data_IF_152520647963
#
_entry.id   IF_152520647963
#
_cell.length_a   1.000
_cell.length_b   1.000
_cell.length_c   1.000
_cell.angle_alpha   90.00
_cell.angle_beta   90.00
_cell.angle_gamma   90.00
#
_symmetry.space_group_name_H-M   'P 1'
#
loop_
_entity.id
_entity.type
_entity.pdbx_description
1 polymer ?
#
# COMPACT_ATOMS: atom_id res chain seq x y z
N UNK A 1 -3.09 0.73 -32.56
CA UNK A 1 -3.12 1.97 -31.32
C UNK A 1 -1.37 1.87 -31.13
N UNK A 2 -0.89 3.09 -31.10
CA UNK A 2 0.38 3.53 -30.87
C UNK A 2 -0.19 3.39 -29.16
N UNK A 3 1.38 3.09 -28.74
CA UNK A 3 2.00 2.69 -26.92
C UNK A 3 1.15 4.12 -26.35
N UNK A 4 1.79 4.98 -27.10
CA UNK A 4 1.03 6.36 -26.31
C UNK A 4 -0.34 6.44 -26.28
N UNK A 5 -1.16 5.89 -26.90
CA UNK A 5 -2.74 5.43 -26.82
C UNK A 5 -3.34 4.94 -25.85
N UNK A 6 -2.23 3.60 -25.56
CA UNK A 6 -2.38 2.75 -24.68
C UNK A 6 -2.07 3.31 -23.02
N UNK A 7 -0.89 4.28 -23.26
CA UNK A 7 -1.11 4.91 -22.04
C UNK A 7 -1.66 5.69 -21.64
N UNK A 8 -2.49 6.43 -22.37
CA UNK A 8 -3.62 7.38 -21.65
C UNK A 8 -4.15 6.16 -21.52
N UNK A 9 -4.71 5.94 -22.23
CA UNK A 9 -6.10 5.00 -21.67
C UNK A 9 -5.97 4.27 -20.29
N UNK A 10 -4.41 3.68 -20.03
CA UNK A 10 -4.28 3.08 -18.78
C UNK A 10 -4.46 4.31 -17.56
N UNK A 11 -3.26 4.79 -17.50
CA UNK A 11 -3.47 5.77 -16.91
C UNK A 11 -5.09 6.63 -16.47
N UNK A 12 -5.60 7.10 -17.64
CA UNK A 12 -7.09 7.35 -17.53
C UNK A 12 -7.74 6.78 -16.38
N UNK A 13 -8.10 5.33 -17.19
CA UNK A 13 -9.08 4.23 -16.27
C UNK A 13 -8.40 4.19 -14.98
N UNK A 14 -7.01 4.52 -14.57
CA UNK A 14 -6.19 3.87 -12.97
C UNK A 14 -6.99 4.83 -12.36
N UNK A 15 -7.00 6.03 -12.94
CA UNK A 15 -7.13 7.33 -12.18
C UNK A 15 -8.24 7.46 -11.73
N UNK A 16 -9.11 7.89 -13.05
CA UNK A 16 -10.68 7.38 -13.02
C UNK A 16 -11.44 6.59 -11.58
N UNK A 17 -10.82 5.53 -12.02
CA UNK A 17 -11.39 4.16 -11.09
C UNK A 17 -10.99 4.73 -9.67
N UNK A 18 -9.68 4.84 -9.24
CA UNK A 18 -9.18 6.13 -7.81
C UNK A 18 -10.07 6.89 -7.60
N UNK A 19 -10.32 8.21 -8.05
CA UNK A 19 -11.55 9.22 -8.51
C UNK A 19 -12.68 8.80 -7.64
N UNK A 20 -13.48 8.13 -8.73
CA UNK A 20 -14.49 6.54 -8.40
C UNK A 20 -14.35 5.92 -6.78
N UNK A 21 -13.68 5.89 -6.67
CA UNK A 21 -13.41 5.09 -5.10
C UNK A 21 -13.58 5.71 -4.07
N UNK A 22 -12.74 7.55 -4.18
CA UNK A 22 -12.62 8.16 -3.19
C UNK A 22 -13.95 8.91 -3.30
N UNK A 23 -14.80 8.95 -4.44
CA UNK A 23 -15.77 9.90 -4.06
C UNK A 23 -17.06 8.65 -3.70
N UNK A 24 -17.02 7.42 -3.87
CA UNK A 24 -18.44 6.88 -3.51
C UNK A 24 -18.53 6.27 -2.03
N UNK A 25 -17.13 6.26 -1.28
CA UNK A 25 -16.85 5.85 0.07
C UNK A 25 -16.08 7.34 0.75
N UNK A 26 -17.37 8.52 0.57
CA UNK A 26 -16.49 9.59 1.44
C UNK A 26 -17.54 9.39 3.28
N UNK A 27 -16.49 9.49 3.62
CA UNK A 27 -17.29 9.74 5.09
C UNK A 27 -17.20 11.12 5.97
N UNK A 28 -18.62 11.00 6.68
CA UNK A 28 -18.56 12.31 7.35
C UNK A 28 -17.97 12.79 9.07
N UNK A 29 -17.32 11.79 9.37
CA UNK A 29 -17.50 11.68 10.85
C UNK A 29 -16.02 11.27 10.96
N UNK A 30 -15.29 11.51 11.95
CA UNK A 30 -13.79 11.27 12.26
C UNK A 30 -13.71 9.99 12.52
N UNK A 31 -14.62 9.11 12.88
CA UNK A 31 -14.82 7.94 13.63
C UNK A 31 -13.91 6.33 12.16
N UNK A 32 -15.19 7.58 11.40
CA UNK A 32 -15.59 6.53 10.26
C UNK A 32 -14.20 6.75 8.99
N UNK A 33 -13.38 7.83 9.10
CA UNK A 33 -12.30 8.56 8.26
C UNK A 33 -11.08 7.98 8.70
N UNK A 34 -10.62 7.72 10.52
CA UNK A 34 -9.25 7.45 10.73
C UNK A 34 -9.85 5.63 10.78
N UNK A 35 -11.04 5.40 11.59
CA UNK A 35 -10.84 3.65 11.86
C UNK A 35 -11.86 2.86 10.99
N UNK A 36 -12.55 3.20 10.14
CA UNK A 36 -13.31 2.77 8.76
C UNK A 36 -14.42 2.04 9.78
N UNK A 37 -14.71 2.74 11.37
CA UNK A 37 -15.73 1.77 11.94
C UNK A 37 -15.52 0.32 12.45
N UNK A 38 -14.04 0.29 12.78
CA UNK A 38 -13.98 -1.10 13.12
C UNK A 38 -13.89 -2.23 12.41
N UNK A 39 -14.87 -1.71 11.29
CA UNK A 39 -14.95 -3.20 10.24
C UNK A 39 -14.41 -3.76 8.63
N UNK A 40 -12.94 -3.71 8.71
CA UNK A 40 -12.50 -4.08 7.95
C UNK A 40 -11.76 -5.26 8.66
N UNK A 41 -12.09 -6.24 7.38
CA UNK A 41 -11.64 -7.17 7.65
C UNK A 41 -10.02 -7.73 8.24
N UNK A 42 -9.53 -8.23 9.02
CA UNK A 42 -7.80 -8.49 9.37
C UNK A 42 -7.08 -8.49 7.54
N UNK A 43 -7.63 -9.11 7.49
CA UNK A 43 -6.61 -9.90 5.68
C UNK A 43 -7.09 -8.61 4.67
N UNK A 44 -8.10 -7.89 4.56
CA UNK A 44 -8.21 -6.93 3.77
C UNK A 44 -6.87 -5.30 4.77
N UNK A 45 -7.51 -5.38 5.93
CA UNK A 45 -6.62 -4.34 6.24
C UNK A 45 -4.56 -4.16 6.11
N UNK A 46 -4.18 -5.83 6.49
CA UNK A 46 -2.94 -6.48 5.95
C UNK A 46 -2.51 -5.91 4.72
N UNK A 47 -3.22 -6.78 3.36
CA UNK A 47 -3.79 -6.62 1.67
C UNK A 47 -3.42 -4.47 2.05
N UNK A 48 -3.81 -3.98 2.32
CA UNK A 48 -3.87 -2.44 2.83
C UNK A 48 -2.74 -1.95 3.10
N UNK A 49 -2.26 -2.22 3.65
CA UNK A 49 -0.91 -2.10 4.70
C UNK A 49 0.55 -2.30 3.73
N UNK A 50 0.20 -3.74 2.95
CA UNK A 50 1.16 -4.57 2.07
C UNK A 50 1.49 -3.29 0.76
N UNK A 51 0.26 -2.99 0.34
CA UNK A 51 -0.29 -2.05 -0.69
C UNK A 51 0.75 -0.50 -0.62
N UNK A 52 0.21 -0.11 0.61
CA UNK A 52 0.48 1.01 0.94
C UNK A 52 2.13 1.36 0.60
N UNK A 53 2.77 0.16 1.32
CA UNK A 53 4.63 -0.29 1.34
C UNK A 53 4.44 0.05 0.21
N UNK A 54 4.04 -0.20 -0.57
CA UNK A 54 4.37 -0.81 -2.73
C UNK A 54 4.31 0.73 -3.03
N UNK A 55 4.84 1.55 -2.93
CA UNK A 55 5.02 2.84 -3.58
C UNK A 55 5.81 2.94 -5.08
N UNK A 56 5.59 3.69 -6.15
CA UNK A 56 6.65 3.67 -7.04
C UNK A 56 8.16 3.47 -7.21
N UNK A 57 8.31 4.28 -5.82
CA UNK A 57 9.91 4.45 -5.95
C UNK A 57 10.14 3.43 -4.95
N UNK A 58 9.54 2.90 -4.05
CA UNK A 58 9.56 1.34 -3.81
C UNK A 58 10.56 0.23 -4.66
N UNK A 59 9.09 0.67 -5.89
CA UNK A 59 9.14 -0.90 -6.83
C UNK A 59 10.39 -0.32 -7.74
N UNK A 60 10.67 0.72 -7.98
CA UNK A 60 12.00 0.90 -9.39
C UNK A 60 13.30 0.60 -8.09
N UNK A 61 12.94 1.57 -7.34
CA UNK A 61 14.26 0.84 -5.99
C UNK A 61 14.73 -0.11 -6.04
N UNK A 62 13.52 -1.19 -6.14
CA UNK A 62 13.47 -2.93 -5.25
C UNK A 62 14.29 -3.65 -7.00
N UNK A 63 13.91 -2.81 -8.20
CA UNK A 63 14.30 -3.90 -9.28
C UNK A 63 16.00 -2.93 -9.86
N UNK A 64 16.00 -1.76 -9.47
CA UNK A 64 16.98 -1.17 -9.77
C UNK A 64 18.40 -2.05 -9.03
N UNK A 65 18.30 -2.29 -7.20
CA UNK A 65 18.98 -2.77 -6.35
C UNK A 65 19.36 -4.37 -6.69
N UNK A 66 18.12 -4.83 -7.15
CA UNK A 66 17.91 -6.37 -7.71
C UNK A 66 19.20 -6.18 -9.25
N UNK A 67 19.04 -5.29 -9.79
CA UNK A 67 19.46 -5.07 -11.06
C UNK A 67 21.25 -5.31 -10.78
N UNK A 68 21.59 -4.67 -10.09
CA UNK A 68 22.61 -4.54 -9.47
C UNK A 68 23.59 -5.42 -8.07
N UNK A 69 22.67 -5.69 -7.77
CA UNK A 69 23.28 -6.85 -6.35
C UNK A 69 22.52 -8.14 -6.53
N UNK A 70 22.03 -8.52 -7.66
CA UNK A 70 21.17 -9.93 -8.12
C UNK A 70 20.62 -10.49 -6.72
N UNK A 71 20.56 -11.92 -6.39
CA UNK A 71 19.66 -12.01 -5.10
C UNK A 71 19.97 -11.17 -3.96
N UNK A 72 21.37 -11.09 -3.94
CA UNK A 72 21.82 -10.29 -2.49
C UNK A 72 20.60 -9.10 -2.30
N UNK A 73 20.18 -8.19 -3.23
CA UNK A 73 19.68 -7.31 -3.13
C UNK A 73 17.65 -7.41 -2.64
N UNK A 74 17.13 -8.94 -2.47
CA UNK A 74 16.22 -9.83 -2.46
C UNK A 74 16.41 -9.37 -0.43
N UNK A 75 17.32 -9.34 0.39
CA UNK A 75 17.53 -8.88 1.55
C UNK A 75 17.06 -7.99 2.13
N UNK A 76 16.81 -6.63 1.25
CA UNK A 76 15.83 -5.53 1.50
C UNK A 76 14.00 -5.68 1.57
N UNK A 77 14.34 -6.71 0.73
CA UNK A 77 12.54 -6.54 0.55
C UNK A 77 12.05 -7.71 1.91
N UNK A 78 12.78 -8.82 2.16
CA UNK A 78 12.84 -9.59 3.20
C UNK A 78 12.87 -8.65 4.75
N UNK A 79 13.91 -8.01 4.66
CA UNK A 79 13.93 -6.74 5.91
C UNK A 79 12.27 -6.18 6.03
N UNK A 80 12.36 -5.66 5.36
CA UNK A 80 10.97 -4.39 5.11
C UNK A 80 10.12 -4.92 5.58
N UNK A 81 9.55 -6.12 4.62
CA UNK A 81 8.34 -7.22 5.06
C UNK A 81 8.29 -7.72 6.25
N UNK A 82 9.64 -7.95 6.99
CA UNK A 82 9.71 -8.44 8.32
C UNK A 82 9.64 -7.37 9.31
N UNK A 83 10.00 -6.01 8.69
CA UNK A 83 10.13 -5.34 9.76
C UNK A 83 7.90 -4.71 10.39
N UNK A 84 7.30 -5.23 9.39
CA UNK A 84 6.14 -4.59 9.57
C UNK A 84 5.33 -5.57 10.36
N UNK A 85 6.02 -7.27 10.43
CA UNK A 85 5.34 -8.15 11.23
C UNK A 85 5.76 -7.57 12.80
N UNK A 86 7.18 -7.02 12.64
CA UNK A 86 7.40 -6.26 14.30
C UNK A 86 6.66 -5.59 14.69
N UNK A 87 6.74 -4.50 13.50
CA UNK A 87 5.70 -3.37 13.77
C UNK A 87 4.08 -3.83 14.21
N UNK A 88 3.62 -4.35 13.76
CA UNK A 88 2.13 -5.26 14.16
C UNK A 88 2.08 -6.26 15.43
N UNK A 89 3.10 -6.69 15.60
CA UNK A 89 3.21 -7.12 16.86
C UNK A 89 3.67 -6.89 17.96
N UNK A 90 4.73 -5.52 17.86
CA UNK A 90 5.41 -4.66 19.03
C UNK A 90 4.58 -3.70 19.44
N UNK A 91 4.20 -2.69 18.31
CA UNK A 91 3.96 -1.71 18.00
C UNK A 91 2.19 -1.03 18.31
N UNK A 92 1.53 -2.25 17.02
CA UNK A 92 0.16 -1.79 16.90
C UNK A 92 -0.80 -2.12 18.45
N UNK A 93 -0.31 -3.09 19.00
CA UNK A 93 -1.14 -3.63 20.33
C UNK A 93 -0.81 -2.16 21.60
N UNK A 94 -0.16 -1.47 21.84
CA UNK A 94 -0.26 -0.40 22.27
C UNK A 94 -0.33 0.72 21.72
N UNK A 95 -0.43 0.92 20.40
CA UNK A 95 -1.54 2.33 19.75
C UNK A 95 -3.15 1.69 19.75
N UNK A 96 -3.39 0.48 19.66
CA UNK A 96 -4.69 -0.04 20.16
C UNK A 96 -5.21 0.42 21.48
N UNK A 97 -4.57 0.18 22.58
CA UNK A 97 -5.08 0.66 23.72
C UNK A 97 -4.69 1.41 24.24
N UNK A 98 -4.06 2.69 23.64
CA UNK A 98 -3.81 3.48 24.47
C UNK A 98 -3.64 4.85 23.66
N UNK A 99 -3.89 4.68 22.44
CA UNK A 99 -4.19 5.70 21.10
C UNK A 99 -5.76 6.21 20.90
#
# INVERSE_FOLDING_TARGET
MSVEVWTYIIVGLTFAGYIYIGYSNRVRDTKGFYVAGQGVPAIANGAATAADWMSAASFISMAGIIAFLGYDGAIYLMGWTGGYVLLALLLAPFLREFG
#
